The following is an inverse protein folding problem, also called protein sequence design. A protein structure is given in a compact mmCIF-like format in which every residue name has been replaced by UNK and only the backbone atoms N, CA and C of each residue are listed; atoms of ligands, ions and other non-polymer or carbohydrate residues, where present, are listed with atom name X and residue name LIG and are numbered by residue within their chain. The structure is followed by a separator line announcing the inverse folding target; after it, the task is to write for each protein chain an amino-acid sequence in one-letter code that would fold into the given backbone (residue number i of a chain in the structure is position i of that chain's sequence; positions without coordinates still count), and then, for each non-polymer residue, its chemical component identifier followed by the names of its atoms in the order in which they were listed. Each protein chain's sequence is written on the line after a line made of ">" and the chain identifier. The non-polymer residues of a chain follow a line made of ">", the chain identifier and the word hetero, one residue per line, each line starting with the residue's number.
data_IF_909987712769
#
_entry.id   IF_909987712769
#
_cell.length_a   1.000
_cell.length_b   1.000
_cell.length_c   1.000
_cell.angle_alpha   90.00
_cell.angle_beta   90.00
_cell.angle_gamma   90.00
#
_symmetry.space_group_name_H-M   'P 1'
#
loop_
_entity.id
_entity.type
_entity.pdbx_description
1 polymer ?
#
# COMPACT_ATOMS: atom_id res chain seq x y z
N UNK A 1 9.87 -1.60 -5.40
CA UNK A 1 8.82 -0.26 -4.83
C UNK A 1 9.17 -1.74 -3.13
N UNK A 2 9.73 -0.82 -2.07
CA UNK A 2 10.05 -1.20 -0.88
C UNK A 2 8.25 -1.61 -0.32
N UNK A 3 7.80 -2.45 -0.54
CA UNK A 3 6.98 -3.15 0.49
C UNK A 3 6.94 -3.04 1.60
N UNK A 4 6.78 -1.82 2.40
CA UNK A 4 6.58 -1.82 3.59
C UNK A 4 5.60 -2.12 3.96
N UNK A 5 5.02 -3.59 4.98
CA UNK A 5 4.28 -4.20 5.53
C UNK A 5 3.28 -3.29 6.37
N UNK A 6 2.39 -3.01 6.19
CA UNK A 6 1.67 -1.69 7.21
C UNK A 6 1.80 -2.38 8.46
N UNK A 7 2.12 -2.52 9.80
CA UNK A 7 1.77 -2.89 10.87
C UNK A 7 0.41 -2.78 11.11
N UNK A 8 0.10 -4.04 11.29
CA UNK A 8 -1.09 -4.75 11.18
C UNK A 8 -1.66 -4.12 12.90
N UNK A 9 -2.51 -2.99 13.48
CA UNK A 9 -3.11 -2.97 14.01
C UNK A 9 -4.24 -4.28 14.86
N UNK A 10 -2.99 -4.80 15.67
CA UNK A 10 -3.82 -5.67 16.07
C UNK A 10 -4.86 -5.29 17.21
N UNK A 11 -6.22 -5.21 16.82
CA UNK A 11 -7.29 -5.06 17.93
C UNK A 11 -7.25 -5.98 18.76
N UNK A 12 -6.43 -5.69 19.90
CA UNK A 12 -7.20 -6.21 21.31
C UNK A 12 -8.22 -5.38 21.88
N UNK A 13 -9.08 -5.87 21.18
CA UNK A 13 -10.74 -6.46 22.26
C UNK A 13 -10.44 -6.64 23.46
N UNK A 14 -10.16 -5.94 24.56
CA UNK A 14 -10.17 -6.17 26.20
C UNK A 14 -11.65 -6.30 26.58
N UNK A 15 -12.40 -7.09 26.46
CA UNK A 15 -13.11 -7.54 27.03
C UNK A 15 -13.13 -7.44 28.20
N UNK A 16 -13.94 -5.92 29.15
CA UNK A 16 -14.02 -6.01 30.60
C UNK A 16 -14.62 -6.67 31.11
N UNK A 17 -14.39 -7.63 31.87
CA UNK A 17 -15.17 -8.74 32.19
C UNK A 17 -15.74 -7.67 34.02
N UNK A 18 -16.84 -7.04 34.18
CA UNK A 18 -17.21 -6.46 35.40
C UNK A 18 -17.55 -7.79 36.37
N UNK A 19 -16.60 -7.56 37.26
CA UNK A 19 -17.53 -8.66 38.39
C UNK A 19 -18.12 -7.77 39.30
N UNK A 20 -19.66 -7.79 39.10
CA UNK A 20 -20.15 -6.78 40.80
C UNK A 20 -19.60 -7.52 41.32
N UNK A 21 -20.00 -6.40 42.83
CA UNK A 21 -19.21 -6.51 44.27
C UNK A 21 -20.32 -5.29 44.73
N UNK A 22 -21.31 -5.76 45.29
CA UNK A 22 -21.92 -5.14 45.85
C UNK A 22 -21.46 -4.42 47.00
N UNK A 23 -20.99 -2.84 47.05
CA UNK A 23 -21.06 -2.50 48.25
C UNK A 23 -20.38 -1.02 47.74
N UNK A 24 -20.73 0.18 48.25
CA UNK A 24 -20.66 1.28 48.37
C UNK A 24 -19.27 2.27 48.01
N UNK A 25 -19.41 3.17 46.66
CA UNK A 25 -18.40 4.15 46.15
C UNK A 25 -18.45 3.85 44.60
N UNK A 26 -18.82 4.63 43.76
CA UNK A 26 -18.51 4.71 42.87
C UNK A 26 -17.43 5.43 42.15
N UNK A 27 -16.39 5.31 42.42
CA UNK A 27 -14.82 5.66 42.06
C UNK A 27 -14.93 5.63 40.40
N UNK A 28 -15.30 6.91 40.03
CA UNK A 28 -15.15 7.23 38.22
C UNK A 28 -14.05 7.18 38.10
N UNK A 29 -13.24 5.86 37.87
CA UNK A 29 -11.97 5.80 36.82
C UNK A 29 -11.89 6.05 35.74
N UNK A 30 -11.57 7.47 35.55
CA UNK A 30 -11.68 8.05 34.40
C UNK A 30 -10.33 7.76 33.33
N UNK A 31 -10.58 6.30 32.34
CA UNK A 31 -9.51 5.76 32.20
C UNK A 31 -8.91 6.75 31.11
N UNK A 32 -7.75 7.19 30.72
CA UNK A 32 -7.16 8.31 30.12
C UNK A 32 -7.15 7.32 28.66
N UNK A 33 -7.49 7.76 27.98
CA UNK A 33 -8.11 7.23 26.71
C UNK A 33 -6.37 7.81 25.79
N UNK A 34 -5.63 6.32 25.97
CA UNK A 34 -3.87 6.67 25.48
C UNK A 34 -4.93 6.32 23.64
N UNK A 35 -5.20 7.78 22.89
CA UNK A 35 -4.87 7.61 21.68
C UNK A 35 -3.90 7.03 21.13
N UNK A 36 -3.60 6.31 20.18
CA UNK A 36 -2.54 5.77 19.44
C UNK A 36 -2.02 7.08 18.55
N UNK A 37 -0.67 7.56 18.66
CA UNK A 37 -0.63 8.47 17.65
C UNK A 37 -0.17 7.82 16.29
N UNK A 38 -0.47 8.51 15.50
CA UNK A 38 -0.21 7.83 14.07
C UNK A 38 1.12 8.35 14.02
N UNK A 39 1.60 7.38 13.03
CA UNK A 39 3.45 7.86 13.25
C UNK A 39 3.06 7.80 11.38
N UNK A 40 3.65 9.28 10.85
CA UNK A 40 4.06 9.40 9.50
C UNK A 40 5.01 8.53 9.20
N UNK A 41 4.55 7.87 7.91
CA UNK A 41 5.80 7.26 6.91
C UNK A 41 6.83 8.07 6.80
N UNK A 42 7.82 7.38 6.81
CA UNK A 42 9.25 8.31 6.77
C UNK A 42 9.24 8.48 5.41
N UNK A 43 9.87 9.46 5.06
CA UNK A 43 10.27 9.79 3.72
C UNK A 43 11.28 8.99 3.35
N UNK A 44 11.61 8.87 2.01
CA UNK A 44 12.34 8.31 1.06
C UNK A 44 12.88 8.53 -0.58
N UNK A 45 13.74 8.66 -1.00
CA UNK A 45 13.76 8.77 -2.10
C UNK A 45 13.18 8.09 -3.08
N UNK A 46 12.36 8.16 -4.15
CA UNK A 46 11.84 7.49 -5.07
C UNK A 46 12.77 6.90 -6.10
N UNK A 47 13.52 6.61 -5.69
CA UNK A 47 15.00 5.96 -6.66
C UNK A 47 14.81 6.28 -8.36
N UNK A 48 16.14 5.70 -9.32
CA UNK A 48 16.16 6.24 -9.95
C UNK A 48 15.13 5.70 -11.15
N UNK A 49 13.94 5.11 -10.83
CA UNK A 49 12.89 3.78 -12.01
C UNK A 49 11.58 4.78 -11.69
N UNK A 50 11.43 6.16 -11.29
CA UNK A 50 10.49 6.84 -10.70
C UNK A 50 10.00 7.12 -12.58
N UNK A 51 8.56 6.87 -12.70
CA UNK A 51 7.95 7.03 -13.98
C UNK A 51 7.82 8.27 -15.01
N UNK A 52 8.50 8.79 -15.89
CA UNK A 52 8.43 9.70 -16.61
C UNK A 52 7.17 10.06 -16.89
N UNK A 53 6.51 9.12 -16.94
CA UNK A 53 4.73 9.59 -18.05
C UNK A 53 4.03 8.50 -17.23
N UNK A 54 3.00 8.62 -16.71
CA UNK A 54 2.23 7.33 -16.19
C UNK A 54 0.61 7.36 -17.20
N UNK A 55 0.65 6.72 -18.44
CA UNK A 55 0.42 6.27 -19.64
C UNK A 55 -1.25 5.79 -18.79
N UNK A 56 -0.74 4.45 -18.01
CA UNK A 56 -1.87 3.92 -17.55
C UNK A 56 -2.27 4.66 -16.25
N UNK A 57 -3.77 4.31 -15.68
CA UNK A 57 -4.19 4.77 -14.35
C UNK A 57 -4.90 3.77 -13.92
N UNK A 58 -5.24 2.58 -14.79
CA UNK A 58 -6.42 1.84 -13.76
C UNK A 58 -5.77 1.10 -12.76
N UNK A 59 -6.52 0.45 -11.72
CA UNK A 59 -5.52 -0.17 -10.73
C UNK A 59 -6.02 -1.52 -10.69
N UNK A 60 -5.28 -2.46 -11.93
CA UNK A 60 -5.07 -3.69 -12.66
C UNK A 60 -3.57 -4.11 -13.81
N UNK A 61 -2.59 -3.74 -12.50
CA UNK A 61 -1.53 -3.56 -13.19
C UNK A 61 -1.24 -4.58 -13.88
N UNK A 62 -1.76 -5.97 -14.26
CA UNK A 62 -1.32 -6.88 -14.71
C UNK A 62 -2.15 -7.27 -15.83
N UNK A 63 -2.70 -5.69 -16.64
CA UNK A 63 -3.12 -5.95 -18.14
C UNK A 63 -2.68 -4.44 -18.28
N UNK A 64 -2.50 -4.26 -19.78
CA UNK A 64 -2.33 -3.26 -20.27
C UNK A 64 -3.66 -2.91 -21.63
N UNK A 65 -4.06 -1.33 -21.42
CA UNK A 65 -4.89 -1.08 -22.15
C UNK A 65 -5.12 -1.45 -23.50
N UNK A 66 -5.96 -2.20 -24.43
CA UNK A 66 -5.88 -2.73 -25.57
C UNK A 66 -5.21 -4.19 -25.78
N UNK A 67 -4.50 -4.50 -24.68
CA UNK A 67 -3.95 -5.58 -24.62
C UNK A 67 -4.25 -7.02 -24.59
N UNK A 68 -4.84 -8.07 -25.23
CA UNK A 68 -5.28 -9.35 -24.71
C UNK A 68 -4.94 -10.70 -23.51
N UNK A 69 -3.87 -9.90 -23.08
CA UNK A 69 -2.33 -11.04 -22.53
C UNK A 69 -2.63 -10.39 -21.08
N UNK A 70 -1.79 -11.24 -20.01
CA UNK A 70 -1.86 -10.85 -18.73
C UNK A 70 -0.38 -11.18 -18.26
N UNK A 71 0.08 -10.08 -17.57
CA UNK A 71 1.27 -9.96 -16.76
C UNK A 71 1.85 -11.27 -16.79
N UNK A 72 3.32 -11.85 -16.42
CA UNK A 72 3.69 -12.70 -15.84
C UNK A 72 4.31 -12.89 -15.02
N UNK A 73 3.84 -14.25 -13.94
CA UNK A 73 4.15 -14.25 -12.47
C UNK A 73 2.65 -14.28 -11.89
N UNK A 74 3.22 -14.27 -10.51
CA UNK A 74 2.14 -14.46 -9.38
C UNK A 74 1.41 -13.33 -9.32
N UNK A 75 0.00 -13.29 -9.16
CA UNK A 75 -0.90 -12.37 -9.05
C UNK A 75 -1.49 -11.78 -7.78
N UNK A 76 -1.06 -10.97 -6.77
CA UNK A 76 -1.68 -10.19 -6.01
C UNK A 76 -2.45 -9.21 -5.80
N UNK A 77 -2.81 -8.64 -4.74
CA UNK A 77 -3.84 -7.72 -4.66
C UNK A 77 -3.05 -7.07 -3.09
N UNK A 78 -2.38 -6.11 -3.25
CA UNK A 78 -2.22 -4.53 -2.23
C UNK A 78 -3.38 -3.85 -2.14
N UNK A 79 -3.82 -3.85 -1.03
CA UNK A 79 -4.70 -2.81 -0.14
C UNK A 79 -4.30 -1.95 0.94
N UNK A 80 -4.78 -0.98 1.51
CA UNK A 80 -4.59 -0.11 2.81
C UNK A 80 -5.67 0.99 2.14
N UNK A 81 -5.16 1.78 3.52
CA UNK A 81 -5.53 2.99 4.02
C UNK A 81 -4.75 4.04 4.03
N UNK A 82 -4.71 5.48 3.88
CA UNK A 82 -3.95 6.43 3.85
C UNK A 82 -4.34 7.65 5.10
N UNK A 83 -3.86 7.79 6.10
CA UNK A 83 -3.89 8.36 7.26
C UNK A 83 -3.00 9.51 7.33
N UNK A 84 -3.99 10.57 7.81
CA UNK A 84 -3.33 11.93 8.07
C UNK A 84 -2.78 11.75 9.87
N UNK A 85 -1.75 12.96 9.68
CA UNK A 85 -0.83 12.89 11.46
C UNK A 85 -2.12 12.63 12.50
N UNK A 86 -3.20 12.59 12.49
CA UNK A 86 -4.70 12.80 13.14
C UNK A 86 -4.52 11.73 13.36
N UNK A 87 -4.85 10.72 12.65
CA UNK A 87 -5.08 8.99 11.92
C UNK A 87 -6.76 9.72 11.67
N UNK A 88 -6.72 10.09 10.83
CA UNK A 88 -7.88 10.43 10.36
C UNK A 88 -7.98 10.27 8.78
N UNK A 89 -8.83 9.51 8.37
CA UNK A 89 -8.72 8.83 6.69
C UNK A 89 -8.49 10.14 6.19
N UNK A 90 -7.42 9.89 4.88
CA UNK A 90 -7.41 11.05 3.73
C UNK A 90 -8.23 10.38 2.10
N UNK A 91 -9.41 10.66 1.49
CA UNK A 91 -9.76 10.60 1.04
C UNK A 91 -9.21 11.04 -0.43
N UNK A 92 -9.61 11.04 -1.56
CA UNK A 92 -9.36 11.65 -2.64
C UNK A 92 -7.70 11.58 -2.53
N UNK A 93 -6.70 10.94 -2.39
CA UNK A 93 -5.75 10.91 -1.95
C UNK A 93 -4.92 10.67 -3.51
N UNK A 94 -3.94 10.77 -4.44
CA UNK A 94 -3.47 10.01 -5.32
C UNK A 94 -2.39 9.07 -4.63
N UNK A 95 -2.24 8.08 -5.46
CA UNK A 95 -0.87 7.41 -5.12
C UNK A 95 -0.76 6.89 -6.20
N UNK A 96 0.91 7.22 -6.09
CA UNK A 96 1.79 6.66 -7.46
C UNK A 96 2.03 5.52 -6.90
N UNK A 97 2.42 4.44 -8.03
CA UNK A 97 3.07 3.24 -7.81
C UNK A 97 3.70 2.55 -9.05
N UNK A 98 5.20 1.77 -8.47
CA UNK A 98 5.89 1.70 -9.98
C UNK A 98 6.62 0.12 -9.15
N UNK A 99 7.13 -0.39 -9.91
CA UNK A 99 7.86 -1.92 -9.69
C UNK A 99 8.45 -2.33 -10.72
N UNK A 100 9.47 -3.01 -10.49
CA UNK A 100 9.79 -4.31 -11.23
C UNK A 100 8.78 -5.38 -11.74
N UNK A 101 9.28 -5.92 -13.13
CA UNK A 101 8.07 -6.79 -13.30
C UNK A 101 8.35 -8.55 -12.37
N UNK A 102 7.82 -9.70 -12.50
CA UNK A 102 8.70 -10.46 -12.06
C UNK A 102 9.89 -11.01 -11.91
N UNK A 103 10.60 -10.98 -12.79
CA UNK A 103 12.12 -10.63 -13.14
C UNK A 103 12.65 -10.01 -12.95
N UNK A 104 12.54 -9.23 -11.76
CA UNK A 104 13.00 -7.92 -11.35
C UNK A 104 13.26 -6.81 -12.35
N UNK A 105 13.02 -6.90 -13.71
CA UNK A 105 12.75 -5.46 -14.69
C UNK A 105 12.14 -4.35 -14.62
N UNK A 106 12.44 -3.17 -14.72
CA UNK A 106 11.78 -1.96 -14.68
C UNK A 106 11.41 -1.54 -16.03
N UNK A 107 10.21 -1.07 -16.76
CA UNK A 107 10.22 -0.89 -17.89
C UNK A 107 10.31 0.84 -18.00
N UNK A 108 11.87 0.97 -17.54
CA UNK A 108 11.90 2.23 -17.57
C UNK A 108 13.66 2.73 -18.17
N UNK A 109 13.87 3.82 -18.68
CA UNK A 109 15.24 3.55 -19.47
C UNK A 109 16.32 3.70 -19.04
N UNK A 110 16.48 4.08 -17.18
CA UNK A 110 17.32 3.72 -16.62
C UNK A 110 17.77 2.23 -16.30
N UNK A 111 16.77 1.33 -16.55
CA UNK A 111 17.01 -0.22 -15.95
C UNK A 111 17.41 -0.92 -17.95
N UNK A 112 17.93 -0.15 -18.92
CA UNK A 112 17.96 -0.64 -20.11
C UNK A 112 19.42 -1.73 -19.84
N UNK A 113 20.05 -1.20 -18.65
CA UNK A 113 21.04 -2.43 -18.57
C UNK A 113 20.95 -4.05 -18.03
N UNK A 114 19.50 -3.85 -17.51
CA UNK A 114 18.97 -5.27 -16.88
C UNK A 114 18.84 -6.36 -18.08
N UNK A 115 19.67 -7.47 -18.23
CA UNK A 115 19.58 -8.75 -19.12
C UNK A 115 17.99 -9.25 -18.84
N UNK A 116 17.35 -9.34 -17.76
CA UNK A 116 15.98 -9.98 -17.99
C UNK A 116 15.01 -9.00 -18.76
N UNK A 117 14.56 -10.38 -19.41
CA UNK A 117 13.24 -9.98 -19.96
C UNK A 117 12.10 -8.41 -19.74
N UNK A 118 11.40 -7.84 -20.38
CA UNK A 118 10.49 -6.89 -20.27
C UNK A 118 9.62 -7.73 -20.43
N UNK A 119 8.52 -7.42 -19.59
CA UNK A 119 6.94 -7.96 -19.44
C UNK A 119 6.05 -6.81 -20.24
N UNK A 120 5.53 -6.68 -21.45
CA UNK A 120 5.06 -6.13 -22.48
C UNK A 120 3.58 -5.81 -22.08
N UNK A 121 3.30 -6.72 -21.22
CA UNK A 121 1.79 -6.84 -20.67
C UNK A 121 1.53 -6.79 -18.92
N UNK A 122 2.87 -5.77 -18.83
CA UNK A 122 2.39 -5.97 -17.24
C UNK A 122 2.80 -4.17 -17.61
N UNK A 123 1.81 -3.33 -17.00
CA UNK A 123 1.54 -2.13 -16.35
C UNK A 123 2.97 -1.31 -15.96
N UNK A 124 3.33 -1.97 -15.14
CA UNK A 124 4.67 -1.55 -14.45
C UNK A 124 4.66 -0.25 -13.50
N UNK A 125 3.51 0.71 -13.42
CA UNK A 125 3.28 1.89 -12.92
C UNK A 125 1.64 1.56 -12.64
N UNK A 126 1.25 2.59 -11.67
CA UNK A 126 -0.29 3.01 -11.49
C UNK A 126 -0.45 4.29 -11.04
N UNK A 127 -1.82 5.27 -11.23
CA UNK A 127 -2.34 6.08 -10.53
C UNK A 127 -3.49 5.88 -10.00
N UNK A 128 -3.81 5.86 -8.47
CA UNK A 128 -4.77 5.04 -8.17
C UNK A 128 -4.97 6.57 -6.91
N UNK A 129 -6.56 6.86 -6.65
CA UNK A 129 -7.15 7.68 -5.76
C UNK A 129 -7.56 6.50 -4.47
N UNK A 130 -7.22 7.30 -3.53
CA UNK A 130 -8.32 6.22 -2.11
C UNK A 130 -9.87 7.40 -2.31
N UNK A 131 -10.42 5.98 -1.98
CA UNK A 131 -12.03 6.49 -1.93
C UNK A 131 -12.30 7.45 -0.95
N UNK A 132 -13.49 7.40 -0.98
CA UNK A 132 -13.58 8.55 0.76
C UNK A 132 -13.15 8.41 2.24
N UNK A 133 -13.01 6.92 2.48
CA UNK A 133 -12.52 6.50 3.82
C UNK A 133 -11.51 6.26 4.05
N UNK A 134 -10.09 6.75 2.55
CA UNK A 134 -8.90 6.86 2.33
C UNK A 134 -8.37 5.40 2.52
N UNK A 135 -9.46 4.62 1.97
CA UNK A 135 -8.96 3.02 1.77
C UNK A 135 -8.45 3.17 -0.20
N UNK A 136 -7.49 2.44 -0.43
CA UNK A 136 -6.84 1.90 -2.17
C UNK A 136 -6.56 0.42 -2.33
N UNK A 137 -7.09 -0.05 -3.35
CA UNK A 137 -6.44 -1.08 -3.63
C UNK A 137 -6.09 -1.40 -4.84
N UNK A 138 -5.49 -2.33 -5.06
CA UNK A 138 -5.07 -2.47 -6.85
C UNK A 138 -4.84 -3.91 -6.97
N UNK A 139 -4.17 -4.32 -8.36
CA UNK A 139 -3.83 -5.75 -8.35
C UNK A 139 -2.61 -5.54 -9.39
N UNK A 140 -1.66 -6.46 -8.89
CA UNK A 140 -0.18 -6.49 -9.92
C UNK A 140 0.18 -7.79 -9.44
N UNK A 141 1.44 -7.83 -10.21
CA UNK A 141 2.15 -9.54 -9.76
C UNK A 141 3.11 -9.15 -8.57
N UNK A 142 3.54 -10.02 -8.74
CA UNK A 142 4.82 -10.34 -7.05
C UNK A 142 6.12 -10.10 -8.46
N UNK A 143 6.62 -8.91 -7.75
CA UNK A 143 7.97 -8.49 -8.26
C UNK A 143 9.11 -9.17 -7.84
N UNK A 144 9.75 -9.40 -9.30
CA UNK A 144 11.33 -10.22 -8.89
C UNK A 144 12.30 -8.97 -8.18
N UNK A 145 13.36 -9.84 -7.76
CA UNK A 145 14.62 -8.95 -6.80
C UNK A 145 15.16 -8.45 -7.99
N UNK A 146 15.68 -7.71 -7.82
CA UNK A 146 16.80 -6.68 -8.54
C UNK A 146 17.73 -6.57 -8.42
N UNK A 147 18.84 -6.22 -9.45
CA UNK A 147 20.63 -5.65 -8.53
C UNK A 147 20.12 -4.25 -9.03
N UNK A 148 20.87 -3.39 -7.65
CA UNK A 148 20.74 -2.10 -8.12
C UNK A 148 22.54 -1.68 -8.46
#
# INVERSE_FOLDING_TARGET
>A
MKVKRPAVATNISRRIVVSGILGGGLTLVMGKQVRAACVLTAGQAEGPFYPTEFQETDVDMTTVSGGTARAGGEVIEISGMVLDGKCQPVGNCNLEVWQANSLGRYAHPSDSGNSQPLDTNFQGHARISTDYNGQYRFITILPGSYSA
#
